data_IF_859156156522
#
_entry.id   IF_859156156522
#
_cell.length_a   1.000
_cell.length_b   1.000
_cell.length_c   1.000
_cell.angle_alpha   90.00
_cell.angle_beta   90.00
_cell.angle_gamma   90.00
#
_symmetry.space_group_name_H-M   'P 1'
#
loop_
_entity.id
_entity.type
_entity.pdbx_description
1 polymer ?
#
# COMPACT_ATOMS: atom_id res chain seq x y z
N UNK A 1 7.23 -6.04 4.34
CA UNK A 1 6.14 -5.07 4.29
C UNK A 1 6.11 -4.69 2.75
N UNK A 2 5.29 -4.48 2.19
CA UNK A 2 5.08 -3.84 0.58
C UNK A 2 6.25 -2.98 0.06
N UNK A 3 6.20 -2.01 1.01
CA UNK A 3 7.20 -0.77 0.97
C UNK A 3 8.56 -1.36 1.30
N UNK A 4 9.09 -2.16 1.72
CA UNK A 4 10.02 -2.64 2.57
C UNK A 4 10.62 -3.83 0.99
N UNK A 5 9.85 -4.82 0.88
CA UNK A 5 9.93 -5.60 -0.65
C UNK A 5 10.20 -4.86 -2.04
N UNK A 6 9.52 -3.54 -2.13
CA UNK A 6 9.81 -2.87 -3.08
C UNK A 6 11.23 -2.36 -2.92
N UNK A 7 11.79 -1.78 -1.75
CA UNK A 7 12.82 -0.95 -1.61
C UNK A 7 14.24 -1.97 -1.68
N UNK A 8 14.05 -3.33 -1.30
CA UNK A 8 14.77 -4.53 -1.60
C UNK A 8 14.93 -4.73 -2.81
N UNK A 9 14.38 -4.51 -3.65
CA UNK A 9 14.52 -4.50 -5.61
C UNK A 9 14.93 -3.28 -6.39
N UNK A 10 15.16 -2.22 -5.08
CA UNK A 10 15.51 -1.02 -5.53
C UNK A 10 14.52 -0.09 -6.11
N UNK A 11 13.37 -0.03 -6.27
CA UNK A 11 11.90 0.93 -6.45
C UNK A 11 11.60 1.18 -4.59
N UNK A 12 12.04 3.05 -5.26
CA UNK A 12 11.59 3.51 -4.10
C UNK A 12 10.55 4.08 -3.81
N UNK A 13 10.14 4.17 -3.17
CA UNK A 13 8.77 4.83 -2.50
C UNK A 13 9.22 5.59 -1.74
N UNK A 14 7.84 7.08 -1.54
CA UNK A 14 8.09 8.04 -0.25
C UNK A 14 8.15 7.46 0.65
N UNK A 15 8.07 7.65 1.99
CA UNK A 15 8.21 7.18 3.02
C UNK A 15 8.22 8.09 4.27
N UNK A 16 7.40 8.70 5.31
CA UNK A 16 7.52 9.22 5.74
C UNK A 16 7.08 8.09 7.74
N UNK A 17 5.84 8.64 8.13
CA UNK A 17 5.65 7.50 9.30
C UNK A 17 5.95 6.06 9.20
N UNK A 18 5.73 5.39 7.87
CA UNK A 18 5.62 3.96 8.02
C UNK A 18 4.49 3.07 8.91
N UNK A 19 3.56 3.76 9.36
CA UNK A 19 2.76 4.05 10.55
C UNK A 19 1.26 3.95 10.16
N UNK A 20 0.92 4.20 9.05
CA UNK A 20 -0.12 4.24 8.25
C UNK A 20 -1.17 5.66 8.39
N UNK A 21 -0.56 6.69 9.00
CA UNK A 21 -0.84 7.66 8.82
C UNK A 21 -0.65 8.95 8.47
N UNK A 22 0.59 9.33 7.14
CA UNK A 22 1.13 10.10 6.79
C UNK A 22 0.24 10.25 5.33
N UNK A 23 0.43 8.79 4.58
CA UNK A 23 0.01 8.92 3.78
C UNK A 23 0.64 9.04 2.51
N UNK A 24 2.37 9.05 2.92
CA UNK A 24 3.59 9.15 2.02
C UNK A 24 3.36 8.44 0.76
N UNK A 25 3.21 7.08 1.28
CA UNK A 25 3.63 5.93 0.48
C UNK A 25 2.20 4.66 -0.35
N UNK A 26 1.36 5.69 -0.40
CA UNK A 26 -0.25 5.89 -1.00
C UNK A 26 -0.06 5.69 -2.79
N UNK A 27 0.09 4.50 -2.98
CA UNK A 27 -0.18 4.27 -4.53
C UNK A 27 -1.20 3.51 -5.05
N UNK A 28 -1.17 3.28 -6.47
CA UNK A 28 -2.57 2.60 -6.73
C UNK A 28 -2.72 1.65 -7.09
N UNK A 29 -3.63 0.97 -6.65
CA UNK A 29 -4.48 -0.40 -6.73
C UNK A 29 -4.96 -0.55 -8.09
N UNK A 30 -4.51 -1.26 -9.00
CA UNK A 30 -4.82 -1.63 -10.31
C UNK A 30 -5.70 -2.74 -10.10
N UNK A 31 -5.32 -4.00 -9.40
CA UNK A 31 -6.37 -5.01 -9.37
C UNK A 31 -6.19 -6.00 -7.87
N UNK A 32 -7.05 -6.11 -7.34
CA UNK A 32 -6.81 -7.08 -6.03
C UNK A 32 -8.03 -6.29 -5.14
N UNK A 33 -8.12 -7.37 -3.84
CA UNK A 33 -8.89 -6.44 -3.25
C UNK A 33 -7.53 -6.60 -1.54
N UNK A 34 -6.99 -5.11 -1.21
CA UNK A 34 -6.36 -5.21 0.06
C UNK A 34 -6.73 -5.21 1.31
N UNK A 35 -6.36 -5.98 2.20
CA UNK A 35 -6.28 -5.69 4.01
C UNK A 35 -6.07 -4.15 4.18
N UNK A 36 -6.88 -3.17 4.49
CA UNK A 36 -6.33 -1.84 4.52
C UNK A 36 -6.40 -1.64 6.12
N UNK A 37 -4.82 -0.97 6.10
CA UNK A 37 -4.73 -0.84 7.97
C UNK A 37 -3.88 0.45 8.43
N UNK A 38 -4.24 1.50 7.46
CA UNK A 38 -4.19 2.75 7.45
C UNK A 38 -5.06 2.72 7.64
N UNK A 39 -4.77 4.61 8.19
CA UNK A 39 -6.10 5.55 8.80
C UNK A 39 -6.73 6.48 7.69
N UNK A 40 -5.61 6.86 6.70
CA UNK A 40 -5.69 8.16 6.07
C UNK A 40 -6.54 8.06 4.83
N UNK A 41 -6.92 6.29 4.19
CA UNK A 41 -7.62 6.37 2.85
C UNK A 41 -8.86 6.39 3.14
N UNK A 42 -10.03 6.99 2.06
CA UNK A 42 -11.32 6.96 2.80
C UNK A 42 -11.90 5.50 2.13
N UNK A 43 -13.21 5.41 2.49
CA UNK A 43 -13.55 4.16 1.80
C UNK A 43 -13.87 4.15 -0.08
N UNK A 44 -13.68 5.57 -0.31
CA UNK A 44 -13.74 5.55 -1.73
C UNK A 44 -12.72 5.08 -2.19
N UNK A 45 -11.44 5.46 -1.65
CA UNK A 45 -9.85 5.75 -2.36
C UNK A 45 -9.35 4.18 -1.86
N UNK A 46 -9.85 3.43 -1.27
CA UNK A 46 -9.64 2.29 -0.56
C UNK A 46 -9.69 1.02 -1.77
N UNK A 47 -10.44 1.40 -2.79
CA UNK A 47 -11.00 0.71 -3.80
C UNK A 47 -9.78 0.69 -4.74
N UNK A 48 -9.27 1.57 -5.31
CA UNK A 48 -7.95 1.78 -5.91
C UNK A 48 -6.91 2.23 -5.43
N UNK A 49 -6.39 2.40 -4.33
CA UNK A 49 -5.50 3.28 -3.71
C UNK A 49 -4.99 2.10 -2.48
N UNK A 50 -3.60 2.27 -2.15
CA UNK A 50 -2.86 1.21 -1.28
C UNK A 50 -1.85 1.50 -0.40
N UNK A 51 -1.63 2.00 1.06
CA UNK A 51 -0.78 2.41 1.84
C UNK A 51 0.15 1.08 1.97
N UNK A 52 1.22 1.26 1.18
CA UNK A 52 2.44 0.26 0.87
C UNK A 52 2.86 -0.09 2.72
N UNK A 53 3.58 0.99 3.29
CA UNK A 53 3.66 0.61 4.75
C UNK A 53 3.03 -0.43 5.85
N UNK A 54 1.99 -0.53 5.33
CA UNK A 54 1.12 -1.43 6.41
C UNK A 54 0.06 -2.29 5.96
N UNK A 55 -0.66 -1.81 4.73
CA UNK A 55 -1.67 -2.67 4.67
C UNK A 55 -0.69 -3.63 3.37
N UNK A 56 -2.00 -4.65 2.96
CA UNK A 56 -1.46 -6.00 2.77
C UNK A 56 -2.48 -6.57 1.90
N UNK A 57 -2.03 -7.83 0.95
CA UNK A 57 -3.11 -8.70 0.42
C UNK A 57 -3.18 -9.66 1.87
N UNK A 58 -4.44 -10.00 1.44
CA UNK A 58 -5.59 -11.32 2.25
C UNK A 58 -4.43 -12.55 1.95
N UNK A 59 -4.74 -13.63 3.18
CA UNK A 59 -3.84 -14.73 2.62
C UNK A 59 -4.09 -15.33 1.49
N UNK A 60 -3.44 -16.07 0.65
CA UNK A 60 -3.59 -16.40 -0.97
C UNK A 60 -4.14 -15.18 -1.73
N UNK A 61 -4.35 -14.26 -1.56
CA UNK A 61 -4.75 -13.01 -2.61
C UNK A 61 -3.47 -12.67 -3.10
N UNK A 62 -4.13 -11.50 -4.50
CA UNK A 62 -2.61 -11.33 -4.98
C UNK A 62 -3.35 -9.82 -5.24
N UNK A 63 -2.42 -8.89 -5.58
CA UNK A 63 -2.83 -7.20 -5.73
C UNK A 63 -1.56 -6.80 -6.90
N UNK A 64 -1.93 -6.05 -8.01
CA UNK A 64 -1.65 -5.45 -8.87
C UNK A 64 -1.52 -4.09 -8.50
N UNK A 65 0.11 -3.26 -8.15
CA UNK A 65 0.30 -1.89 -8.02
C UNK A 65 0.65 -1.22 -9.00
N UNK A 66 0.60 0.38 -9.11
CA UNK A 66 0.80 1.04 -10.05
C UNK A 66 2.08 1.68 -8.68
N UNK A 67 3.48 1.72 -9.32
CA UNK A 67 4.54 2.34 -8.68
C UNK A 67 5.27 3.78 -8.83
#
# INVERSE_FOLDING_TARGET
TILEVLRDVGIELPSVCRAGFCGSCVVPLLEGEADHRDTVLSEAERQNRIQTCCSRAPEGAQLVIDR
#
